data_IF_019604641118
#
_entry.id   IF_019604641118
#
_cell.length_a   1.000
_cell.length_b   1.000
_cell.length_c   1.000
_cell.angle_alpha   90.00
_cell.angle_beta   90.00
_cell.angle_gamma   90.00
#
_symmetry.space_group_name_H-M   'P 1'
#
loop_
_entity.id
_entity.type
_entity.pdbx_description
1 polymer ?
#
# COMPACT_ATOMS: atom_id res chain seq x y z
N UNK A 1 -0.95 -6.30 20.66
CA UNK A 1 -1.25 -5.15 20.62
C UNK A 1 -0.43 -4.39 22.20
N UNK A 2 0.30 -3.47 21.86
CA UNK A 2 0.48 -2.76 22.96
C UNK A 2 -0.20 -1.68 23.59
N UNK A 3 -0.61 -1.05 24.72
CA UNK A 3 -1.05 -0.12 25.06
C UNK A 3 -0.40 1.08 24.79
N UNK A 4 -0.60 2.35 23.40
CA UNK A 4 -0.16 2.92 23.36
C UNK A 4 -0.07 4.06 24.29
N UNK A 5 -0.43 4.16 25.61
CA UNK A 5 -0.69 5.32 26.36
C UNK A 5 0.33 5.03 27.22
N UNK A 6 0.90 3.80 27.60
CA UNK A 6 1.42 3.39 28.64
C UNK A 6 2.79 2.92 27.90
N UNK A 7 2.89 3.03 26.82
CA UNK A 7 4.53 2.92 26.34
C UNK A 7 5.12 4.80 25.66
N UNK A 8 6.30 3.88 26.41
CA UNK A 8 7.07 5.44 26.28
C UNK A 8 7.43 5.92 24.94
N UNK A 9 7.21 6.75 24.13
CA UNK A 9 7.85 6.82 22.51
C UNK A 9 7.09 6.15 21.83
N UNK A 10 7.55 5.94 21.03
CA UNK A 10 7.01 4.63 19.87
C UNK A 10 5.76 5.37 18.99
N UNK A 11 5.42 6.70 19.42
CA UNK A 11 4.06 7.40 18.70
C UNK A 11 4.16 7.24 16.75
N UNK A 12 2.85 7.14 16.49
CA UNK A 12 2.69 7.19 15.47
C UNK A 12 2.48 8.99 14.80
N UNK A 13 3.42 8.72 13.69
CA UNK A 13 3.55 10.75 13.32
C UNK A 13 3.37 9.94 11.18
N UNK A 14 3.11 11.31 11.01
CA UNK A 14 2.46 10.87 9.54
C UNK A 14 2.95 12.26 8.94
N UNK A 15 3.87 12.51 8.18
CA UNK A 15 4.12 14.15 7.48
C UNK A 15 2.69 14.59 6.31
N UNK A 16 2.58 15.63 6.56
CA UNK A 16 1.86 16.77 6.03
C UNK A 16 1.48 17.68 4.50
N UNK A 17 3.32 16.79 4.09
CA UNK A 17 3.17 16.84 2.77
C UNK A 17 3.11 15.61 1.48
N UNK A 18 3.34 15.91 -0.03
CA UNK A 18 3.46 14.95 -0.28
C UNK A 18 4.41 13.88 -0.34
N UNK A 19 4.27 13.00 -0.82
CA UNK A 19 5.59 11.73 -1.14
C UNK A 19 6.74 12.87 -1.87
N UNK A 20 6.45 13.57 -3.03
CA UNK A 20 7.18 14.04 -3.73
C UNK A 20 8.13 14.81 -2.70
N UNK A 21 8.04 15.62 -1.72
CA UNK A 21 8.34 16.93 -0.45
C UNK A 21 8.98 15.70 0.15
N UNK A 22 8.37 14.52 0.43
CA UNK A 22 9.47 13.80 1.33
C UNK A 22 10.36 12.95 0.60
N UNK A 23 10.40 13.17 -0.54
CA UNK A 23 11.38 12.45 -1.32
C UNK A 23 12.36 13.73 -1.82
N UNK A 24 11.80 14.27 -1.91
CA UNK A 24 12.92 15.62 -2.17
C UNK A 24 13.93 15.98 -1.00
N UNK A 25 13.08 15.97 -0.06
CA UNK A 25 13.61 16.32 1.45
C UNK A 25 14.86 14.99 1.79
N UNK A 26 14.37 13.92 1.61
CA UNK A 26 15.86 12.45 1.44
C UNK A 26 16.76 12.85 1.24
N UNK A 27 16.72 13.46 -0.58
CA UNK A 27 17.60 13.46 -1.46
C UNK A 27 18.08 14.21 -0.75
N UNK A 28 17.82 15.56 -0.18
CA UNK A 28 18.95 16.62 0.70
C UNK A 28 19.26 16.12 1.74
N UNK A 29 19.11 14.99 2.11
CA UNK A 29 19.50 14.55 3.55
C UNK A 29 18.89 15.48 4.24
N UNK A 30 17.46 15.95 4.27
CA UNK A 30 16.78 16.76 5.65
C UNK A 30 15.53 15.81 6.03
N UNK A 31 15.03 16.31 7.10
CA UNK A 31 14.10 15.76 7.73
C UNK A 31 12.96 16.46 7.88
N UNK A 32 11.79 16.09 7.59
CA UNK A 32 10.76 16.68 7.18
C UNK A 32 10.68 17.81 8.48
N UNK A 33 10.23 19.51 8.18
CA UNK A 33 9.89 20.19 9.39
C UNK A 33 9.21 20.05 10.52
N UNK A 34 9.26 19.76 11.94
CA UNK A 34 8.51 19.51 13.05
C UNK A 34 6.61 19.63 13.25
N UNK A 35 6.67 21.30 12.22
CA UNK A 35 5.45 21.89 11.89
C UNK A 35 4.66 21.33 11.11
N UNK A 36 5.19 20.26 9.99
CA UNK A 36 4.54 19.22 9.34
C UNK A 36 4.67 18.04 9.41
N UNK A 37 5.00 17.22 10.92
CA UNK A 37 4.76 16.57 11.47
C UNK A 37 3.93 16.67 12.34
N UNK A 38 2.65 15.67 12.00
CA UNK A 38 1.67 15.16 12.99
C UNK A 38 1.64 13.83 13.58
N UNK A 39 1.38 14.17 15.22
CA UNK A 39 1.43 12.73 15.89
C UNK A 39 0.25 13.44 16.93
N UNK A 40 -1.04 11.78 16.17
CA UNK A 40 -2.41 12.12 16.50
C UNK A 40 -2.29 11.63 17.76
N UNK A 41 -3.18 12.19 18.77
CA UNK A 41 -3.22 11.46 20.36
C UNK A 41 -4.24 9.82 19.46
N UNK A 42 -3.28 9.27 20.53
CA UNK A 42 -4.07 7.66 20.34
C UNK A 42 -5.23 7.46 22.21
N UNK A 43 -6.02 7.59 21.69
CA UNK A 43 -6.76 7.46 22.94
C UNK A 43 -6.88 6.36 24.07
N UNK A 44 -6.52 4.98 23.37
CA UNK A 44 -5.76 3.94 24.05
C UNK A 44 -6.33 2.37 23.51
N UNK A 45 -6.60 1.23 23.73
CA UNK A 45 -6.91 0.19 23.29
C UNK A 45 -8.69 0.33 23.15
N UNK A 46 -8.29 -0.20 21.79
CA UNK A 46 -10.13 -0.51 20.93
C UNK A 46 -9.82 0.76 20.11
N UNK A 47 -9.08 1.59 19.84
CA UNK A 47 -9.01 2.39 18.55
C UNK A 47 -7.70 2.24 17.57
N UNK A 48 -8.13 2.98 16.35
CA UNK A 48 -7.41 2.36 15.24
C UNK A 48 -6.96 3.65 14.29
N UNK A 49 -5.98 3.98 13.84
CA UNK A 49 -5.99 5.45 12.92
C UNK A 49 -5.79 4.62 11.48
N UNK A 50 -6.89 5.14 10.45
CA UNK A 50 -7.12 4.68 9.34
C UNK A 50 -6.63 5.72 8.42
N UNK A 51 -5.98 5.06 7.40
CA UNK A 51 -4.96 5.94 6.23
C UNK A 51 -5.19 5.82 4.77
N UNK A 52 -4.59 6.31 4.38
CA UNK A 52 -4.57 5.83 2.92
C UNK A 52 -2.75 5.70 2.66
N UNK A 53 -2.23 4.43 3.03
CA UNK A 53 -1.37 4.11 3.36
C UNK A 53 -0.13 4.81 2.31
N UNK A 54 -0.58 4.14 1.36
CA UNK A 54 0.16 4.64 0.15
C UNK A 54 0.37 5.85 -0.32
N UNK A 55 -0.49 7.05 0.20
CA UNK A 55 -0.54 8.37 0.11
C UNK A 55 0.35 9.18 0.87
N UNK A 56 0.48 8.75 2.18
CA UNK A 56 0.95 9.39 3.55
C UNK A 56 1.62 8.61 3.71
N UNK A 57 2.57 9.63 3.81
CA UNK A 57 4.40 9.57 4.55
C UNK A 57 3.93 8.95 5.86
N UNK A 58 4.81 8.20 6.71
CA UNK A 58 4.06 7.60 7.88
C UNK A 58 5.49 7.10 8.65
N UNK A 59 5.55 7.00 9.69
CA UNK A 59 6.26 6.22 10.75
C UNK A 59 5.71 5.52 11.90
N UNK A 60 6.35 4.77 12.60
CA UNK A 60 6.37 4.69 13.52
C UNK A 60 7.63 5.10 14.88
N UNK A 61 7.27 6.18 15.43
CA UNK A 61 8.73 7.01 15.95
C UNK A 61 9.29 6.32 17.11
N UNK A 62 10.93 6.18 17.35
CA UNK A 62 11.37 5.67 18.63
C UNK A 62 11.18 5.41 19.77
N UNK A 63 11.00 4.15 20.22
CA UNK A 63 11.02 4.01 21.78
C UNK A 63 11.69 4.20 22.34
N UNK A 64 11.38 5.25 23.66
CA UNK A 64 12.31 5.46 24.52
C UNK A 64 12.41 4.12 25.81
N UNK A 65 13.50 3.89 25.81
CA UNK A 65 14.23 2.72 26.65
C UNK A 65 14.13 1.84 25.86
N UNK A 66 14.17 0.40 26.69
CA UNK A 66 14.18 -0.94 26.19
C UNK A 66 12.42 -1.72 26.37
N UNK A 67 11.35 -0.81 25.54
CA UNK A 67 10.21 -0.84 25.30
C UNK A 67 10.03 -2.23 24.06
N UNK A 68 9.15 -2.42 24.31
CA UNK A 68 8.20 -3.20 23.22
C UNK A 68 6.84 -2.67 22.60
N UNK A 69 7.22 -2.66 21.28
CA UNK A 69 5.66 -2.14 20.83
C UNK A 69 5.14 -2.99 19.47
N UNK A 70 4.04 -3.59 20.19
CA UNK A 70 3.29 -4.75 18.83
C UNK A 70 1.93 -4.21 18.46
N UNK A 71 2.37 -3.72 17.39
CA UNK A 71 1.36 -2.68 16.77
C UNK A 71 0.53 -3.81 15.68
N UNK A 72 -0.86 -3.86 15.47
CA UNK A 72 -1.43 -4.56 14.38
C UNK A 72 -1.91 -3.97 13.00
N UNK A 73 -1.56 -3.89 11.82
CA UNK A 73 -1.97 -3.57 10.24
C UNK A 73 -2.77 -4.31 10.12
N UNK A 74 -3.51 -3.75 9.04
CA UNK A 74 -4.66 -4.28 8.28
C UNK A 74 -5.04 -3.55 7.56
N UNK A 75 -4.28 -4.25 5.98
CA UNK A 75 -4.81 -3.65 4.58
C UNK A 75 -6.45 -3.51 4.31
N UNK A 76 -6.65 -2.80 3.60
CA UNK A 76 -8.00 -2.73 2.90
C UNK A 76 -8.38 -2.44 1.69
N UNK A 77 -8.95 -3.04 0.69
CA UNK A 77 -8.66 -2.99 -0.53
C UNK A 77 -10.07 -2.62 -0.73
N UNK A 78 -10.38 -1.82 -2.07
CA UNK A 78 -11.71 -1.92 -2.45
C UNK A 78 -12.11 -3.53 -3.15
N UNK A 79 -13.31 -2.78 -2.92
CA UNK A 79 -14.18 -4.41 -3.61
C UNK A 79 -14.37 -4.05 -4.57
N UNK A 80 -14.60 -2.68 -5.34
CA UNK A 80 -14.27 -2.29 -6.76
C UNK A 80 -13.76 -2.57 -7.18
N UNK A 81 -13.75 -3.36 -8.27
CA UNK A 81 -12.23 -3.49 -9.24
C UNK A 81 -11.93 -2.31 -10.51
N UNK A 82 -13.11 -1.70 -10.50
CA UNK A 82 -12.96 -0.48 -11.59
C UNK A 82 -11.92 0.56 -10.59
N UNK A 83 -11.72 0.60 -9.31
CA UNK A 83 -11.05 1.73 -8.91
C UNK A 83 -9.64 1.55 -9.14
N UNK A 84 -8.68 1.96 -9.38
CA UNK A 84 -7.23 1.61 -9.30
C UNK A 84 -6.73 1.64 -7.89
N UNK A 85 -6.18 0.33 -7.84
CA UNK A 85 -5.37 -0.43 -6.97
C UNK A 85 -3.85 -0.23 -6.84
N UNK A 86 -2.99 0.55 -6.14
CA UNK A 86 -1.81 0.91 -6.54
C UNK A 86 -0.83 0.14 -4.66
N UNK A 87 -1.95 -1.18 -4.25
CA UNK A 87 -1.09 -2.14 -3.83
C UNK A 87 0.10 -2.59 -4.50
N UNK A 88 1.04 -2.63 -3.77
CA UNK A 88 2.38 -2.86 -4.69
C UNK A 88 2.64 -4.60 -3.19
N UNK A 89 3.44 -5.26 -3.90
CA UNK A 89 3.87 -6.64 -3.18
C UNK A 89 4.95 -7.09 -2.80
N UNK A 90 6.12 -6.25 -4.08
CA UNK A 90 7.01 -6.13 -4.22
C UNK A 90 8.14 -6.21 -2.28
N UNK A 91 8.18 -5.09 -2.06
CA UNK A 91 7.70 -4.74 -0.32
C UNK A 91 8.25 -6.17 0.46
N UNK A 92 7.13 -7.20 0.35
CA UNK A 92 6.63 -8.06 1.38
C UNK A 92 7.45 -10.02 0.43
N UNK A 93 7.85 -9.63 -0.21
CA UNK A 93 8.94 -10.74 -0.47
C UNK A 93 10.08 -10.95 -0.01
N UNK A 94 10.67 -10.04 0.28
CA UNK A 94 11.42 -10.30 1.66
C UNK A 94 11.21 -10.69 2.65
N UNK A 95 10.34 -10.66 3.65
CA UNK A 95 9.77 -10.72 4.65
C UNK A 95 9.00 -11.53 4.82
N UNK A 96 7.81 -12.09 3.85
CA UNK A 96 7.07 -12.67 4.32
C UNK A 96 7.41 -14.19 3.46
N UNK A 97 6.75 -15.43 4.10
CA UNK A 97 6.83 -16.61 2.86
C UNK A 97 6.83 -16.75 1.51
N UNK A 98 7.39 -16.36 0.41
CA UNK A 98 6.95 -16.30 -0.69
C UNK A 98 5.80 -17.66 -1.03
N UNK A 99 5.42 -18.21 -1.36
CA UNK A 99 4.71 -19.59 -1.43
C UNK A 99 3.62 -18.95 -0.63
N UNK A 100 3.13 -18.55 0.35
CA UNK A 100 2.04 -17.59 0.70
C UNK A 100 1.83 -16.57 -0.04
N UNK A 101 2.19 -15.61 -0.02
CA UNK A 101 2.63 -14.37 -0.80
C UNK A 101 2.30 -14.35 -1.96
N UNK A 102 2.53 -15.31 -2.51
CA UNK A 102 2.77 -15.01 -4.29
C UNK A 102 1.21 -16.14 -4.54
N UNK A 103 0.64 -17.11 -3.56
CA UNK A 103 -0.62 -17.48 -3.50
C UNK A 103 -1.71 -16.37 -3.40
N UNK A 104 -1.87 -15.82 -2.38
CA UNK A 104 -2.74 -14.45 -2.21
C UNK A 104 -2.64 -13.91 -2.93
N UNK A 105 -1.66 -13.37 -3.71
CA UNK A 105 -1.81 -12.24 -4.25
C UNK A 105 -1.88 -12.47 -6.08
N UNK A 106 -1.76 -13.59 -6.53
CA UNK A 106 -2.17 -14.15 -7.39
C UNK A 106 -3.88 -14.48 -7.56
N UNK A 107 -4.01 -14.55 -6.46
CA UNK A 107 -6.03 -14.77 -6.01
C UNK A 107 -6.21 -13.62 -6.42
N UNK A 108 -5.93 -12.25 -5.50
CA UNK A 108 -6.38 -11.00 -5.66
C UNK A 108 -6.13 -10.54 -7.04
N UNK A 109 -5.34 -10.79 -7.64
CA UNK A 109 -4.57 -10.26 -9.42
C UNK A 109 -5.80 -10.60 -10.11
N UNK A 110 -5.95 -12.06 -9.75
CA UNK A 110 -6.95 -13.10 -10.55
C UNK A 110 -8.54 -12.14 -10.50
N UNK A 111 -8.63 -12.30 -9.34
CA UNK A 111 -10.19 -11.95 -8.89
C UNK A 111 -10.11 -10.36 -9.50
N UNK A 112 -9.51 -9.36 -9.15
CA UNK A 112 -9.73 -7.77 -10.02
C UNK A 112 -10.21 -8.02 -11.67
N UNK A 113 -8.89 -8.64 -12.16
CA UNK A 113 -8.87 -9.16 -13.71
C UNK A 113 -10.36 -9.96 -13.88
N UNK A 114 -10.73 -10.61 -13.30
CA UNK A 114 -12.49 -11.38 -13.40
C UNK A 114 -13.52 -10.53 -13.23
N UNK A 115 -13.32 -9.72 -12.74
CA UNK A 115 -14.21 -8.72 -12.36
C UNK A 115 -14.36 -7.67 -13.55
N UNK A 116 -13.18 -7.04 -13.87
CA UNK A 116 -13.36 -6.19 -14.88
C UNK A 116 -13.52 -6.82 -16.33
N UNK A 117 -13.34 -8.19 -16.72
CA UNK A 117 -13.79 -8.86 -17.85
C UNK A 117 -14.71 -9.02 -17.73
N UNK A 118 -15.91 -10.06 -16.90
CA UNK A 118 -17.10 -9.82 -16.58
C UNK A 118 -17.62 -8.99 -16.92
N UNK A 119 -17.39 -7.28 -16.43
CA UNK A 119 -18.13 -6.22 -17.34
C UNK A 119 -17.56 -5.91 -18.41
N UNK A 120 -16.46 -6.31 -19.32
CA UNK A 120 -16.34 -5.79 -20.60
C UNK A 120 -17.41 -6.82 -21.06
N UNK A 121 -17.68 -8.23 -20.63
CA UNK A 121 -18.69 -9.21 -21.60
C UNK A 121 -20.11 -8.94 -21.65
N UNK A 122 -20.21 -8.11 -19.85
CA UNK A 122 -21.77 -7.03 -20.33
C UNK A 122 -21.97 -6.05 -20.52
N UNK A 123 -20.83 -5.18 -20.59
CA UNK A 123 -20.92 -3.67 -21.20
C UNK A 123 -20.19 -2.82 -22.33
N UNK A 124 -19.71 -3.92 -23.08
CA UNK A 124 -19.01 -3.59 -24.33
C UNK A 124 -19.55 -3.45 -25.29
N UNK A 125 -20.20 -1.87 -25.67
CA UNK A 125 -20.76 -1.51 -27.05
C UNK A 125 -20.29 -2.02 -28.50
N UNK A 126 -21.42 -2.62 -28.97
CA UNK A 126 -20.79 -2.78 -30.63
C UNK A 126 -20.28 -1.35 -31.35
N UNK A 127 -19.05 -1.98 -32.16
CA UNK A 127 -18.64 -0.63 -33.09
C UNK A 127 -17.93 0.19 -32.45
N UNK A 128 -17.34 -0.03 -31.31
CA UNK A 128 -15.72 0.27 -31.13
C UNK A 128 -14.71 0.07 -32.22
N UNK A 129 -13.87 0.89 -32.27
CA UNK A 129 -12.22 0.86 -32.68
C UNK A 129 -11.94 -0.28 -32.36
N UNK A 130 -11.04 -1.10 -33.36
CA UNK A 130 -10.24 -2.29 -32.66
C UNK A 130 -9.27 -2.08 -31.52
N UNK A 131 -8.38 -0.76 -31.95
CA UNK A 131 -7.57 -0.01 -30.53
C UNK A 131 -8.63 0.36 -29.56
N UNK A 132 -9.32 0.76 -28.94
CA UNK A 132 -10.53 1.06 -27.98
C UNK A 132 -10.56 -0.04 -27.40
N UNK A 133 -10.77 -1.55 -28.61
CA UNK A 133 -11.38 -2.79 -27.63
C UNK A 133 -9.92 -3.30 -27.22
N UNK A 134 -9.12 -3.07 -27.89
CA UNK A 134 -7.83 -3.62 -27.49
C UNK A 134 -7.68 -3.03 -26.05
N UNK A 135 -7.49 -2.14 -26.04
CA UNK A 135 -7.05 -1.29 -24.67
C UNK A 135 -7.91 -1.27 -23.23
N UNK A 136 -9.18 -1.68 -23.96
CA UNK A 136 -10.15 -2.54 -22.69
C UNK A 136 -9.76 -3.56 -22.08
N UNK A 137 -9.51 -4.63 -22.72
CA UNK A 137 -8.94 -5.99 -22.69
C UNK A 137 -7.68 -6.04 -21.92
N UNK A 138 -6.44 -5.25 -22.64
CA UNK A 138 -5.18 -4.82 -21.57
C UNK A 138 -5.59 -4.02 -20.75
N UNK A 139 -6.44 -3.23 -20.49
CA UNK A 139 -6.65 -2.67 -18.69
C UNK A 139 -7.53 -3.80 -17.91
N UNK A 140 -8.03 -4.76 -18.55
CA UNK A 140 -9.00 -5.59 -17.64
C UNK A 140 -7.88 -6.91 -17.40
N UNK A 141 -6.71 -6.67 -17.79
CA UNK A 141 -6.04 -8.22 -17.23
C UNK A 141 -4.49 -7.49 -16.68
N UNK A 142 -4.35 -6.11 -16.71
CA UNK A 142 -3.00 -5.17 -16.09
C UNK A 142 -2.66 -5.84 -15.08
N UNK A 143 -3.94 -6.26 -13.68
CA UNK A 143 -3.59 -6.41 -12.46
C UNK A 143 -2.74 -7.76 -12.45
N UNK A 144 -2.88 -8.78 -13.42
CA UNK A 144 -2.28 -10.06 -13.60
C UNK A 144 -1.03 -9.73 -14.55
N UNK A 145 -0.88 -8.95 -15.04
CA UNK A 145 -0.01 -8.72 -15.70
C UNK A 145 1.33 -7.91 -14.76
N UNK A 146 0.93 -7.19 -13.95
CA UNK A 146 1.33 -6.50 -13.18
C UNK A 146 2.55 -7.89 -11.69
N UNK A 147 1.33 -8.45 -11.32
CA UNK A 147 1.06 -8.95 -10.68
C UNK A 147 2.70 -10.42 -10.87
N UNK A 148 2.56 -10.86 -12.43
CA UNK A 148 3.01 -11.70 -13.30
C UNK A 148 4.91 -11.72 -12.96
N UNK A 149 4.76 -9.99 -13.39
CA UNK A 149 6.22 -9.34 -13.92
C UNK A 149 6.80 -8.91 -12.49
N UNK A 150 6.14 -8.40 -11.84
CA UNK A 150 6.59 -8.46 -9.87
C UNK A 150 7.17 -9.62 -9.22
N UNK A 151 6.40 -11.15 -9.17
CA UNK A 151 6.62 -12.06 -9.16
C UNK A 151 8.01 -12.70 -9.76
N UNK A 152 7.85 -12.08 -11.05
CA UNK A 152 9.40 -12.70 -12.23
C UNK A 152 10.56 -11.73 -11.82
N UNK A 153 10.47 -10.81 -11.29
CA UNK A 153 11.62 -10.09 -10.85
C UNK A 153 12.21 -10.20 -9.47
N UNK A 154 11.35 -10.88 -8.55
CA UNK A 154 11.82 -11.46 -7.52
C UNK A 154 11.88 -10.36 -5.98
N UNK A 155 12.31 -10.32 -4.88
CA UNK A 155 12.44 -9.45 -3.94
C UNK A 155 13.29 -8.04 -5.02
N UNK A 156 12.84 -7.37 -4.35
CA UNK A 156 13.25 -5.66 -4.67
C UNK A 156 13.61 -5.21 -3.76
N UNK A 157 15.07 -4.52 -3.54
CA UNK A 157 15.41 -3.37 -2.16
C UNK A 157 14.26 -2.42 -2.27
N UNK A 158 13.15 -2.24 -1.67
CA UNK A 158 12.59 -0.92 -1.29
C UNK A 158 13.13 0.13 -0.10
N UNK A 159 13.21 0.91 -0.84
CA UNK A 159 13.61 2.09 0.16
C UNK A 159 12.75 2.42 1.12
N UNK A 160 13.23 2.22 2.47
CA UNK A 160 12.18 2.43 3.82
C UNK A 160 12.97 3.77 4.22
N UNK A 161 11.82 4.63 4.18
CA UNK A 161 11.87 6.04 4.67
C UNK A 161 12.22 5.85 6.43
N UNK A 162 13.44 5.50 6.46
CA UNK A 162 13.98 5.89 7.86
C UNK A 162 13.52 7.38 9.01
#
# INVERSE_FOLDING_TARGET
>A
VTDPTRTPGGRFEYFTGTKAEAAALRDEGATPPPARVVAPDFPGPGWAIALHGNMVVHRGGPLVDLAERITMVNGYVSTDASIEDQSRNADLIGVDDPAVLYADWARFAAWRSREQLDRIIESVPFGLAPEDVAATLESAIADVQIAVDEMRAGPQQTEHYE
#
